data_IF_137357369769
#
_entry.id   IF_137357369769
#
_cell.length_a   1.000
_cell.length_b   1.000
_cell.length_c   1.000
_cell.angle_alpha   90.00
_cell.angle_beta   90.00
_cell.angle_gamma   90.00
#
_symmetry.space_group_name_H-M   'P 1'
#
loop_
_entity.id
_entity.type
_entity.pdbx_description
1 polymer ?
#
# COMPACT_ATOMS: atom_id res chain seq x y z
N UNK A 1 6.13 -6.33 -9.60
CA UNK A 1 6.96 -5.79 -10.30
C UNK A 1 7.23 -5.41 -11.65
N UNK A 2 6.97 -4.32 -11.89
CA UNK A 2 6.96 -3.57 -13.54
C UNK A 2 8.25 -3.15 -13.85
N UNK A 3 8.15 -3.41 -15.26
CA UNK A 3 9.48 -3.05 -15.97
C UNK A 3 9.74 -2.09 -16.88
N UNK A 4 10.52 -0.83 -16.76
CA UNK A 4 10.07 0.13 -17.95
C UNK A 4 8.39 0.41 -18.42
N UNK A 5 7.59 0.91 -17.90
CA UNK A 5 6.52 1.23 -17.91
C UNK A 5 5.01 0.20 -17.97
N UNK A 6 5.81 -0.86 -17.97
CA UNK A 6 4.72 -2.19 -18.37
C UNK A 6 3.90 -1.49 -17.02
N UNK A 7 2.09 -1.89 -17.71
CA UNK A 7 1.31 -1.78 -16.96
C UNK A 7 0.57 -2.43 -16.30
N UNK A 8 0.84 -3.62 -16.26
CA UNK A 8 0.02 -5.09 -16.27
C UNK A 8 1.29 -5.72 -15.30
N UNK A 9 2.25 -5.72 -14.76
CA UNK A 9 3.45 -6.50 -14.10
C UNK A 9 3.24 -7.42 -14.21
N UNK A 10 4.54 -8.00 -13.25
CA UNK A 10 4.64 -9.52 -12.79
C UNK A 10 4.53 -9.34 -11.54
N UNK A 11 3.55 -10.78 -11.13
CA UNK A 11 3.35 -10.92 -9.71
C UNK A 11 4.04 -11.70 -9.16
N UNK A 12 4.99 -11.38 -8.28
CA UNK A 12 5.96 -11.94 -7.42
C UNK A 12 5.34 -12.54 -6.16
N UNK A 13 5.62 -13.92 -6.07
CA UNK A 13 4.51 -14.70 -4.56
C UNK A 13 6.45 -14.92 -3.89
N UNK A 14 6.41 -13.52 -2.67
CA UNK A 14 7.00 -13.86 -1.60
C UNK A 14 6.52 -14.86 -0.24
N UNK A 15 7.29 -15.98 -0.25
CA UNK A 15 7.03 -17.05 0.73
C UNK A 15 7.95 -17.20 1.83
N UNK A 16 9.07 -16.42 2.03
CA UNK A 16 10.27 -16.81 2.48
C UNK A 16 11.36 -15.97 2.41
N UNK A 17 12.54 -15.99 2.92
CA UNK A 17 13.81 -15.08 2.85
C UNK A 17 14.39 -15.44 1.97
N UNK A 18 15.01 -15.36 0.30
CA UNK A 18 15.24 -15.69 -0.36
C UNK A 18 15.70 -14.47 -1.19
N UNK A 19 16.50 -14.83 -2.18
CA UNK A 19 17.13 -13.76 -3.56
C UNK A 19 15.70 -14.61 -4.37
N UNK A 20 15.37 -13.12 -4.93
CA UNK A 20 13.78 -13.37 -5.86
C UNK A 20 14.38 -12.31 -7.63
N UNK A 21 14.55 -12.90 -8.16
CA UNK A 21 14.55 -12.41 -9.44
C UNK A 21 13.45 -11.48 -9.86
N UNK A 22 13.88 -10.03 -10.36
CA UNK A 22 12.91 -8.89 -10.49
C UNK A 22 12.69 -9.30 -12.04
N UNK A 23 13.54 -8.74 -12.80
CA UNK A 23 13.73 -8.42 -13.77
C UNK A 23 15.27 -9.63 -14.30
N UNK A 24 15.20 -9.95 -16.02
CA UNK A 24 16.29 -10.70 -16.58
C UNK A 24 15.58 -10.59 -18.10
N UNK A 25 17.00 -10.59 -18.85
CA UNK A 25 17.20 -10.70 -20.34
C UNK A 25 16.42 -9.26 -20.85
N UNK A 26 16.55 -8.15 -20.12
CA UNK A 26 16.79 -7.42 -20.44
C UNK A 26 18.19 -6.65 -21.71
N UNK A 27 17.03 -6.08 -22.77
CA UNK A 27 18.16 -5.67 -23.36
C UNK A 27 19.13 -4.36 -22.82
N UNK A 28 20.76 -4.11 -23.85
CA UNK A 28 21.65 -3.26 -23.27
C UNK A 28 20.72 -1.74 -23.19
N UNK A 29 20.83 -0.89 -21.53
CA UNK A 29 19.95 -0.07 -21.36
C UNK A 29 19.91 0.45 -20.43
N UNK A 30 19.23 1.57 -20.40
CA UNK A 30 18.43 1.90 -19.09
C UNK A 30 17.53 1.32 -18.98
N UNK A 31 17.09 0.65 -17.66
CA UNK A 31 15.98 0.60 -17.42
C UNK A 31 15.40 0.47 -15.87
N UNK A 32 14.08 0.49 -16.13
CA UNK A 32 13.16 1.17 -14.46
C UNK A 32 12.51 -0.28 -13.83
N UNK A 33 13.08 -0.30 -12.89
CA UNK A 33 12.18 -1.28 -12.33
C UNK A 33 11.55 -0.85 -11.11
N UNK A 34 10.21 -0.83 -10.93
CA UNK A 34 9.31 -0.59 -10.25
C UNK A 34 8.76 -1.71 -9.36
N UNK A 35 8.76 -1.90 -7.56
CA UNK A 35 8.34 -2.46 -6.89
C UNK A 35 7.16 -2.41 -6.25
N UNK A 36 5.87 -2.78 -6.07
CA UNK A 36 5.06 -2.92 -5.23
C UNK A 36 4.40 -3.85 -4.51
N UNK A 37 4.21 -3.66 -3.18
CA UNK A 37 3.59 -4.39 -2.26
C UNK A 37 1.79 -4.61 -2.56
N UNK A 38 1.89 -5.69 -3.56
CA UNK A 38 -0.02 -5.67 -3.93
C UNK A 38 -0.71 -5.99 -2.59
N UNK A 39 -0.51 -6.96 -1.75
CA UNK A 39 -1.10 -7.59 -0.31
C UNK A 39 -1.67 -6.45 0.36
N UNK A 40 -2.79 -6.87 1.26
CA UNK A 40 -2.70 -5.71 2.80
C UNK A 40 -1.57 -6.37 3.24
N UNK A 41 -1.53 -5.19 4.88
CA UNK A 41 -0.52 -6.06 5.70
C UNK A 41 -0.97 -7.14 6.44
N UNK A 42 -2.00 -7.11 6.24
CA UNK A 42 -2.77 -9.00 7.34
C UNK A 42 -2.19 -10.03 6.38
N UNK A 43 -1.37 -10.06 5.48
CA UNK A 43 -0.71 -10.85 4.56
C UNK A 43 0.92 -10.62 4.81
N UNK A 44 1.04 -10.21 5.86
CA UNK A 44 2.56 -10.14 6.51
C UNK A 44 3.55 -8.58 6.18
N UNK A 45 4.32 -8.10 6.12
CA UNK A 45 5.38 -7.55 5.64
C UNK A 45 6.71 -7.94 4.97
N UNK A 46 6.93 -6.94 3.91
CA UNK A 46 8.03 -7.73 2.87
C UNK A 46 9.19 -6.89 3.52
N UNK A 47 10.37 -7.26 3.76
CA UNK A 47 11.83 -6.26 4.16
C UNK A 47 12.12 -6.99 3.02
N UNK A 48 12.84 -5.80 2.39
CA UNK A 48 13.94 -5.87 1.11
C UNK A 48 15.37 -5.29 1.66
N UNK A 49 16.24 -6.73 2.09
CA UNK A 49 17.49 -6.31 2.84
C UNK A 49 18.98 -5.68 1.60
N UNK A 50 18.49 -5.61 0.01
CA UNK A 50 19.74 -5.50 -0.84
C UNK A 50 18.63 -5.83 -1.84
N UNK A 51 19.67 -5.07 -3.18
CA UNK A 51 19.54 -4.93 -4.62
C UNK A 51 20.78 -5.50 -5.10
N UNK A 52 20.89 -6.46 -6.22
CA UNK A 52 22.06 -6.81 -6.91
C UNK A 52 21.99 -6.79 -8.27
N UNK A 53 22.57 -6.02 -9.22
CA UNK A 53 22.35 -5.83 -10.83
C UNK A 53 23.89 -6.82 -11.33
N UNK A 54 23.89 -7.13 -12.66
CA UNK A 54 25.07 -6.96 -13.43
C UNK A 54 25.31 -6.20 -14.10
N UNK A 55 24.46 -4.60 -13.98
CA UNK A 55 25.00 -3.87 -14.51
C UNK A 55 24.96 -2.73 -13.42
N UNK A 56 25.02 -1.27 -13.66
CA UNK A 56 24.69 -0.68 -12.44
C UNK A 56 24.01 0.10 -12.44
N UNK A 57 23.61 0.38 -10.55
CA UNK A 57 22.43 1.03 -10.21
C UNK A 57 22.94 2.63 -10.33
N UNK A 58 21.57 3.64 -11.10
CA UNK A 58 21.75 4.62 -11.32
C UNK A 58 20.74 5.52 -10.52
N UNK A 59 20.85 6.58 -10.02
CA UNK A 59 20.00 7.63 -9.27
C UNK A 59 18.62 7.60 -9.63
N UNK A 60 17.27 7.10 -9.42
CA UNK A 60 16.19 7.72 -10.02
C UNK A 60 16.15 9.23 -9.88
N UNK A 61 16.21 9.67 -11.17
CA UNK A 61 15.73 10.73 -11.60
C UNK A 61 14.31 11.28 -10.47
N UNK A 62 14.55 12.62 -9.97
CA UNK A 62 13.68 12.75 -8.79
C UNK A 62 12.70 13.35 -9.95
N UNK A 63 11.26 13.21 -10.26
CA UNK A 63 10.53 13.92 -10.59
C UNK A 63 9.76 14.38 -9.84
N UNK A 64 9.25 15.92 -10.26
CA UNK A 64 8.36 16.68 -9.53
C UNK A 64 6.66 15.92 -9.88
N UNK A 65 6.82 14.94 -9.16
CA UNK A 65 5.41 14.51 -9.29
C UNK A 65 4.25 14.79 -8.34
N UNK A 66 2.99 14.97 -9.04
CA UNK A 66 1.75 15.06 -7.81
C UNK A 66 2.35 13.61 -6.47
N UNK A 67 1.77 14.17 -5.20
CA UNK A 67 1.87 12.82 -4.48
C UNK A 67 0.79 12.55 -4.02
N UNK A 68 0.58 11.51 -3.94
CA UNK A 68 -1.10 11.51 -3.29
C UNK A 68 -1.28 10.23 -1.92
N UNK A 69 -1.37 10.31 -1.14
CA UNK A 69 -1.58 9.27 0.31
C UNK A 69 -2.96 9.45 -0.07
N UNK A 70 -3.36 8.02 -0.15
CA UNK A 70 -4.73 7.60 0.31
C UNK A 70 -4.44 6.68 2.16
N UNK A 71 -5.68 7.33 2.70
CA UNK A 71 -6.27 6.65 3.98
C UNK A 71 -7.47 5.73 4.16
N UNK A 72 -7.21 4.35 4.34
CA UNK A 72 -8.50 4.06 4.20
C UNK A 72 -8.46 2.54 4.75
N UNK A 73 -9.75 1.94 4.40
CA UNK A 73 -9.79 0.24 4.96
C UNK A 73 -9.94 -0.88 3.69
N UNK A 74 -10.48 -1.40 3.65
CA UNK A 74 -10.93 -2.91 2.46
C UNK A 74 -10.73 -2.59 1.37
N UNK A 75 -11.68 -1.08 1.29
CA UNK A 75 -12.12 -0.59 -0.13
C UNK A 75 -10.80 -0.05 -0.61
N UNK A 76 -10.17 0.73 0.45
CA UNK A 76 -8.75 1.23 -0.39
C UNK A 76 -7.54 0.71 -0.45
N UNK A 77 -7.60 -0.67 0.57
CA UNK A 77 -6.76 -1.78 -0.17
C UNK A 77 -7.11 -2.82 -1.40
N UNK A 78 -8.32 -2.17 -1.79
CA UNK A 78 -8.51 -3.34 -2.59
C UNK A 78 -9.17 -4.84 -2.74
N UNK A 79 -9.54 -4.95 -1.60
CA UNK A 79 -10.21 -6.20 -1.22
C UNK A 79 -11.53 -6.86 -2.02
N UNK A 80 -11.05 -8.32 -2.30
CA UNK A 80 -11.66 -8.98 -3.62
C UNK A 80 -11.54 -8.71 -4.83
N UNK A 81 -10.97 -7.65 -5.06
CA UNK A 81 -10.71 -7.46 -6.64
C UNK A 81 -9.45 -7.96 -7.07
N UNK A 82 -9.00 -8.89 -6.53
CA UNK A 82 -8.51 -10.11 -7.60
C UNK A 82 -8.49 -11.81 -6.65
N UNK A 83 -9.23 -12.83 -7.16
CA UNK A 83 -8.95 -14.15 -6.56
C UNK A 83 -9.59 -13.87 -5.19
N UNK A 84 -10.52 -12.98 -4.63
CA UNK A 84 -10.60 -13.57 -3.28
C UNK A 84 -10.11 -12.74 -2.37
N UNK A 85 -8.75 -12.22 -2.81
CA UNK A 85 -7.46 -11.25 -2.07
C UNK A 85 -7.64 -10.31 -2.05
N UNK A 86 -6.84 -9.39 -1.35
CA UNK A 86 -6.62 -7.71 -1.89
C UNK A 86 -5.80 -7.78 -3.06
N UNK A 87 -5.91 -6.82 -3.82
CA UNK A 87 -5.15 -6.36 -4.70
C UNK A 87 -4.40 -4.93 -4.56
N UNK A 88 -3.55 -4.15 -4.21
CA UNK A 88 -3.73 -2.63 -3.96
C UNK A 88 -3.67 -1.89 -5.39
N UNK A 89 -2.56 -2.90 -6.13
CA UNK A 89 -2.77 -2.29 -7.93
C UNK A 89 -3.49 -2.59 -8.66
N UNK A 90 -4.60 -3.14 -8.11
CA UNK A 90 -6.07 -3.25 -8.45
C UNK A 90 -6.69 -2.35 -8.04
N UNK A 91 -7.03 -1.99 -7.34
CA UNK A 91 -7.47 -1.00 -6.60
C UNK A 91 -7.91 0.58 -6.89
N UNK A 92 -8.87 1.09 -6.04
CA UNK A 92 -9.19 2.72 -6.77
C UNK A 92 -7.61 3.77 -6.53
N UNK A 93 -7.81 3.42 -5.56
CA UNK A 93 -6.38 4.37 -5.26
C UNK A 93 -5.17 4.21 -6.00
N UNK A 94 -4.74 3.35 -6.14
CA UNK A 94 -3.30 2.96 -7.43
C UNK A 94 -3.94 3.34 -8.78
N UNK A 95 -4.83 2.83 -8.76
CA UNK A 95 -5.26 3.11 -10.18
C UNK A 95 -5.81 4.69 -10.56
N UNK A 96 -6.05 5.32 -9.40
CA UNK A 96 -6.36 6.83 -9.51
C UNK A 96 -4.84 7.58 -9.84
N UNK A 97 -3.99 6.93 -8.55
CA UNK A 97 -2.61 7.35 -8.69
C UNK A 97 -1.75 7.25 -10.51
N UNK A 98 -2.52 6.03 -11.01
CA UNK A 98 -1.23 6.03 -11.98
C UNK A 98 -2.27 6.82 -13.34
N UNK A 99 -3.39 6.87 -13.55
CA UNK A 99 -4.21 7.63 -14.31
C UNK A 99 -3.97 9.28 -14.16
N UNK A 100 -3.23 9.70 -13.09
CA UNK A 100 -2.83 11.16 -13.27
C UNK A 100 -1.29 11.00 -13.07
N UNK A 101 -0.54 9.86 -13.13
CA UNK A 101 0.77 9.77 -13.34
C UNK A 101 1.72 9.97 -12.04
N UNK A 102 1.01 10.52 -10.80
CA UNK A 102 1.32 10.24 -9.05
C UNK A 102 1.90 9.42 -8.66
N UNK A 103 3.04 9.73 -7.70
CA UNK A 103 3.10 9.29 -6.99
C UNK A 103 2.75 8.74 -5.47
N UNK A 104 2.12 7.69 -5.07
CA UNK A 104 0.73 6.82 -4.41
C UNK A 104 1.76 6.54 -3.04
N UNK A 105 0.94 7.16 -1.92
CA UNK A 105 1.10 6.03 -0.86
C UNK A 105 -0.18 5.19 -0.24
N UNK A 106 -0.57 4.35 0.38
CA UNK A 106 -1.20 3.04 0.31
C UNK A 106 -1.79 2.92 1.89
N UNK A 107 -1.93 3.97 2.63
CA UNK A 107 -2.12 3.43 4.63
C UNK A 107 -3.64 2.64 4.41
N UNK A 108 -3.66 1.87 4.46
CA UNK A 108 -4.93 0.83 4.33
C UNK A 108 -4.56 -0.18 5.15
N UNK A 109 -6.10 -0.93 5.75
CA UNK A 109 -6.46 -2.16 5.87
C UNK A 109 -7.49 -2.54 5.91
N UNK A 110 -7.64 -3.82 5.92
CA UNK A 110 -9.33 -4.07 6.17
C UNK A 110 -9.77 -4.71 7.62
N UNK A 111 -11.01 -4.14 7.54
CA UNK A 111 -11.65 -4.50 8.81
C UNK A 111 -11.44 -3.07 9.88
N UNK A 112 -10.20 -2.21 9.53
CA UNK A 112 -9.59 -0.82 10.24
C UNK A 112 -10.78 -0.03 10.57
N UNK A 113 -10.90 1.02 11.66
CA UNK A 113 -11.78 1.57 11.99
C UNK A 113 -11.05 3.33 12.14
N UNK A 114 -11.72 4.60 12.27
CA UNK A 114 -11.38 5.92 12.36
C UNK A 114 -10.52 5.62 13.60
N UNK A 115 -11.58 5.54 14.94
CA UNK A 115 -11.03 5.40 16.46
C UNK A 115 -11.80 4.15 16.94
N UNK A 116 -11.46 4.05 18.39
CA UNK A 116 -12.63 3.21 19.28
C UNK A 116 -12.17 2.00 18.79
N UNK A 117 -12.83 0.30 19.07
CA UNK A 117 -13.08 -0.49 18.68
C UNK A 117 -13.16 -1.13 17.56
N UNK A 118 -12.13 -1.48 16.65
CA UNK A 118 -12.02 -2.72 15.46
C UNK A 118 -11.79 -3.98 15.57
N UNK A 119 -11.87 -4.48 14.17
CA UNK A 119 -11.62 -6.24 13.92
C UNK A 119 -10.25 -6.69 14.50
N UNK A 120 -9.45 -5.29 14.12
CA UNK A 120 -8.36 -5.31 14.53
C UNK A 120 -7.58 -4.74 15.93
N UNK A 121 -6.82 -5.25 16.17
CA UNK A 121 -6.11 -5.08 17.64
C UNK A 121 -5.88 -3.33 17.74
N UNK A 122 -5.85 -2.84 16.60
CA UNK A 122 -5.44 -1.16 16.00
C UNK A 122 -6.59 -0.48 15.62
N UNK A 123 -6.92 0.70 15.86
CA UNK A 123 -7.81 2.21 14.81
C UNK A 123 -6.44 2.75 14.13
N UNK A 124 -7.01 3.25 12.95
CA UNK A 124 -6.59 4.26 12.40
C UNK A 124 -5.79 5.07 12.67
N UNK A 125 -6.05 5.65 14.14
CA UNK A 125 -5.35 7.11 14.32
C UNK A 125 -3.83 5.88 15.24
N UNK A 126 -4.12 5.29 15.43
CA UNK A 126 -2.88 4.28 16.40
C UNK A 126 -2.34 3.82 14.87
N UNK A 127 -2.10 3.31 13.97
CA UNK A 127 -1.90 3.16 12.51
C UNK A 127 -1.45 3.91 11.66
N UNK A 128 -1.97 4.90 12.07
CA UNK A 128 -1.58 6.07 10.79
C UNK A 128 0.07 6.37 10.43
N UNK A 129 1.13 6.47 11.59
CA UNK A 129 1.92 6.94 11.61
C UNK A 129 2.89 5.62 11.60
N UNK A 130 1.95 4.30 11.68
CA UNK A 130 3.02 3.05 11.70
C UNK A 130 3.61 1.98 10.38
N UNK A 131 4.48 1.52 10.35
CA UNK A 131 4.86 1.01 9.48
C UNK A 131 4.01 -0.31 8.74
N UNK A 132 2.72 -0.60 9.43
CA UNK A 132 1.59 -1.14 9.62
C UNK A 132 0.85 -1.48 10.63
N UNK A 133 -0.49 -2.06 10.23
CA UNK A 133 -1.18 -2.51 11.18
C UNK A 133 -0.69 -3.66 12.07
N UNK A 134 0.73 -4.02 12.24
CA UNK A 134 0.91 -5.53 12.47
C UNK A 134 2.42 -4.73 12.98
N UNK A 135 2.84 -4.05 13.04
CA UNK A 135 4.12 -3.31 12.95
C UNK A 135 4.06 -1.70 13.40
N UNK A 136 3.55 -1.65 14.59
CA UNK A 136 3.59 0.05 15.24
C UNK A 136 4.57 0.83 15.29
N UNK A 137 6.04 0.12 14.63
CA UNK A 137 6.84 1.12 14.35
C UNK A 137 6.76 2.42 13.36
N UNK A 138 7.28 3.77 13.88
CA UNK A 138 6.98 4.74 13.75
C UNK A 138 7.97 4.50 12.02
N UNK A 139 6.68 5.06 11.05
CA UNK A 139 7.44 5.05 9.45
C UNK A 139 7.57 6.95 9.35
N UNK A 140 8.57 7.29 9.32
CA UNK A 140 9.61 8.47 9.11
C UNK A 140 8.52 9.22 7.61
N UNK A 141 7.79 9.93 7.40
CA UNK A 141 7.14 10.55 6.69
C UNK A 141 8.03 12.03 6.73
N UNK A 142 8.87 11.49 5.32
CA UNK A 142 9.85 12.24 4.89
C UNK A 142 9.91 13.49 3.89
N UNK A 143 8.73 13.48 3.27
CA UNK A 143 7.82 14.55 2.59
C UNK A 143 6.23 14.84 2.31
N UNK A 144 6.10 15.19 2.60
CA UNK A 144 4.53 15.91 2.56
C UNK A 144 3.75 15.30 1.00
N UNK A 145 2.69 15.46 1.51
CA UNK A 145 2.25 14.55 0.11
C UNK A 145 1.24 16.16 -0.32
N UNK A 146 0.74 16.09 -1.80
CA UNK A 146 -0.02 17.33 -2.05
C UNK A 146 -1.28 17.00 -1.78
N UNK A 147 -1.72 15.72 -2.22
CA UNK A 147 -3.34 15.63 -1.88
C UNK A 147 -3.46 14.17 -0.71
N UNK A 148 -4.25 14.31 -0.04
CA UNK A 148 -4.47 13.40 1.31
C UNK A 148 -6.39 12.84 0.88
N UNK A 149 -6.07 11.79 0.80
CA UNK A 149 -7.90 11.12 -0.11
C UNK A 149 -7.94 9.95 1.58
N UNK A 150 -9.04 10.32 2.33
CA UNK A 150 -9.16 9.84 3.39
C UNK A 150 -10.41 9.04 2.88
N UNK A 151 -10.81 7.73 2.78
CA UNK A 151 -11.78 6.58 2.85
C UNK A 151 -12.32 5.70 3.91
N UNK A 152 -12.51 6.08 5.14
CA UNK A 152 -12.80 5.59 6.17
C UNK A 152 -14.46 5.80 6.82
N UNK A 153 -14.64 4.99 8.28
CA UNK A 153 -16.01 5.02 8.47
C UNK A 153 -17.14 3.94 8.27
N UNK A 154 -16.11 3.24 7.40
CA UNK A 154 -17.59 1.94 6.63
C UNK A 154 -17.28 0.54 8.00
N UNK A 155 -16.08 0.50 8.77
CA UNK A 155 -16.19 -0.27 9.38
C UNK A 155 -16.98 0.21 10.69
N UNK A 156 -16.45 1.52 11.31
CA UNK A 156 -16.57 2.44 12.32
C UNK A 156 -18.81 2.10 12.45
N UNK A 157 -19.47 2.08 11.28
CA UNK A 157 -20.82 2.13 11.20
C UNK A 157 -21.44 0.54 11.62
N UNK A 158 -20.66 -0.32 10.72
CA UNK A 158 -20.85 -1.46 11.04
C UNK A 158 -20.78 -2.11 13.01
N UNK A 159 -19.45 -1.82 13.27
CA UNK A 159 -19.11 -1.54 14.70
C UNK A 159 -20.65 -0.70 15.55
N UNK A 160 -21.01 0.58 15.25
CA UNK A 160 -22.08 0.76 15.54
C UNK A 160 -23.36 0.00 15.67
N UNK A 161 -24.03 -0.63 14.01
CA UNK A 161 -25.11 -0.87 14.23
C UNK A 161 -25.16 -2.47 15.02
N UNK A 162 -23.80 -2.80 14.85
CA UNK A 162 -23.81 -4.14 15.75
C UNK A 162 -23.59 -4.19 17.37
N UNK A 163 -23.20 -3.03 17.99
CA UNK A 163 -22.93 -2.88 19.70
C UNK A 163 -23.43 -1.55 20.58
N UNK A 164 -24.43 -2.17 20.68
CA UNK A 164 -25.31 -1.12 21.76
C UNK A 164 -24.69 0.21 22.38
N UNK A 165 -23.49 -0.44 22.98
CA UNK A 165 -22.70 0.96 23.57
C UNK A 165 -21.96 1.64 22.50
N UNK A 166 -21.98 1.36 21.25
CA UNK A 166 -20.95 2.44 20.35
C UNK A 166 -22.23 3.74 20.33
N UNK A 167 -22.27 4.83 21.46
CA UNK A 167 -22.66 6.12 21.62
C UNK A 167 -21.27 6.94 20.76
N UNK A 168 -21.92 7.70 20.16
CA UNK A 168 -21.69 9.15 19.46
C UNK A 168 -21.88 10.10 20.53
N UNK A 169 -21.15 10.66 21.30
CA UNK A 169 -21.37 11.75 21.91
C UNK A 169 -21.98 12.73 20.94
N UNK A 170 -22.81 13.27 20.84
CA UNK A 170 -23.15 14.63 20.22
C UNK A 170 -22.79 16.02 20.38
#
# INVERSE_FOLDING_TARGET
VFVDGDTEGTRLRITRNNTYTLAENLQEGIHTVRIVKATSSQNGNVKIDSFSTDGKFLRPEQADNLRIEFVGDSITVGAGVFADSADATKGFAYLTAQALGADCSIVATEGICVGGKSALSVNMLEMYESISSISLGKYPAETPYDIVVVGLGTNDNWYMMGNAEYTVDR
#
